data_IF_143780015004
#
_entry.id   IF_143780015004
#
_cell.length_a   1.000
_cell.length_b   1.000
_cell.length_c   1.000
_cell.angle_alpha   90.00
_cell.angle_beta   90.00
_cell.angle_gamma   90.00
#
_symmetry.space_group_name_H-M   'P 1'
#
loop_
_entity.id
_entity.type
_entity.pdbx_description
1 polymer ?
#
# COMPACT_ATOMS: atom_id res chain seq x y z
N UNK A 1 15.72 12.56 -11.07
CA UNK A 1 14.82 12.01 -10.19
C UNK A 1 14.33 13.03 -10.38
N UNK A 2 14.23 14.26 -9.80
CA UNK A 2 13.28 15.45 -9.62
C UNK A 2 12.40 15.99 -10.54
N UNK A 3 13.09 15.33 -11.93
CA UNK A 3 11.58 15.48 -12.99
C UNK A 3 10.18 14.68 -13.11
N UNK A 4 10.81 13.10 -13.03
CA UNK A 4 10.44 12.08 -12.52
C UNK A 4 9.09 12.25 -11.33
N UNK A 5 9.44 13.11 -10.44
CA UNK A 5 8.63 13.20 -9.09
C UNK A 5 8.11 14.01 -9.39
N UNK A 6 8.07 15.32 -10.02
CA UNK A 6 7.76 16.67 -10.20
C UNK A 6 6.27 15.83 -11.29
N UNK A 7 6.24 14.88 -12.36
CA UNK A 7 5.64 14.58 -13.61
C UNK A 7 4.85 13.41 -12.96
N UNK A 8 5.14 12.90 -12.15
CA UNK A 8 4.20 11.88 -11.22
C UNK A 8 3.09 12.68 -10.32
N UNK A 9 3.55 13.66 -9.89
CA UNK A 9 2.64 14.79 -8.72
C UNK A 9 1.95 15.63 -10.14
N UNK A 10 2.16 15.84 -11.19
CA UNK A 10 1.70 16.39 -12.33
C UNK A 10 0.28 15.28 -12.63
N UNK A 11 0.83 14.20 -12.98
CA UNK A 11 -0.69 13.15 -13.48
C UNK A 11 -1.29 12.94 -12.53
N UNK A 12 -0.88 13.09 -11.20
CA UNK A 12 -1.79 12.55 -10.51
C UNK A 12 -2.43 13.72 -10.18
N UNK A 13 -2.33 14.97 -10.04
CA UNK A 13 -3.11 16.13 -9.95
C UNK A 13 -4.26 15.75 -10.89
N UNK A 14 -3.66 15.65 -12.31
CA UNK A 14 -5.27 15.39 -13.58
C UNK A 14 -5.63 14.53 -13.07
N UNK A 15 -5.34 12.83 -13.01
CA UNK A 15 -6.01 11.67 -12.09
C UNK A 15 -7.09 12.14 -11.30
N UNK A 16 -6.69 12.56 -10.28
CA UNK A 16 -7.32 12.78 -9.05
C UNK A 16 -8.84 14.14 -9.44
N UNK A 17 -8.51 15.38 -10.35
CA UNK A 17 -9.03 16.23 -11.13
C UNK A 17 -10.26 15.80 -12.03
N UNK A 18 -9.65 15.19 -13.09
CA UNK A 18 -10.26 14.72 -13.96
C UNK A 18 -10.88 13.26 -14.50
N UNK A 19 -10.74 12.37 -12.92
CA UNK A 19 -10.70 11.17 -13.03
C UNK A 19 -12.28 10.69 -12.81
N UNK A 20 -13.38 11.11 -12.67
CA UNK A 20 -14.84 11.23 -12.52
C UNK A 20 -15.10 11.24 -13.79
N UNK A 21 -14.48 11.93 -14.72
CA UNK A 21 -14.65 11.76 -16.81
C UNK A 21 -14.10 10.86 -17.22
N UNK A 22 -13.06 10.40 -16.92
CA UNK A 22 -12.36 9.30 -17.38
C UNK A 22 -13.17 8.11 -17.04
N UNK A 23 -13.56 7.72 -15.76
CA UNK A 23 -14.04 6.59 -15.04
C UNK A 23 -15.79 6.50 -16.40
N UNK A 24 -16.03 7.78 -16.61
CA UNK A 24 -17.35 7.91 -17.04
C UNK A 24 -17.46 7.08 -18.59
N UNK A 25 -16.49 7.67 -19.17
CA UNK A 25 -15.92 7.15 -20.84
C UNK A 25 -14.92 5.77 -20.80
N UNK A 26 -14.45 5.49 -20.03
CA UNK A 26 -14.19 3.75 -19.28
C UNK A 26 -15.41 3.01 -19.02
N UNK A 27 -16.33 3.57 -18.46
CA UNK A 27 -17.53 2.72 -18.21
C UNK A 27 -18.30 2.73 -19.35
N UNK A 28 -18.38 3.56 -20.33
CA UNK A 28 -18.93 3.58 -21.94
C UNK A 28 -18.29 1.98 -22.87
N UNK A 29 -16.79 2.08 -22.46
CA UNK A 29 -16.27 1.08 -23.17
C UNK A 29 -16.00 -0.33 -22.73
N UNK A 30 -16.71 -0.54 -21.63
CA UNK A 30 -17.37 -2.03 -21.48
C UNK A 30 -18.45 -2.38 -22.03
N UNK A 31 -18.66 -3.50 -22.22
CA UNK A 31 -19.39 -4.31 -23.05
C UNK A 31 -20.33 -4.99 -21.81
N UNK A 32 -20.93 -4.20 -20.68
CA UNK A 32 -21.65 -4.74 -19.89
C UNK A 32 -22.77 -3.84 -19.58
N UNK A 33 -23.62 -5.15 -19.11
CA UNK A 33 -25.30 -4.44 -19.43
C UNK A 33 -25.31 -3.33 -18.13
N UNK A 34 -25.72 -2.32 -18.00
CA UNK A 34 -26.29 -1.53 -16.76
C UNK A 34 -26.05 -1.98 -15.11
N UNK A 35 -26.35 -2.93 -14.63
CA UNK A 35 -26.86 -3.77 -13.59
C UNK A 35 -24.97 -3.85 -13.12
N UNK A 36 -24.81 -4.85 -14.07
CA UNK A 36 -23.32 -5.55 -14.43
C UNK A 36 -22.17 -4.36 -14.25
N UNK A 37 -22.30 -3.30 -14.94
CA UNK A 37 -21.39 -2.47 -14.82
C UNK A 37 -21.19 -1.48 -13.33
N UNK A 38 -22.63 -1.10 -12.66
CA UNK A 38 -22.50 -0.89 -11.43
C UNK A 38 -21.74 -1.42 -10.19
N UNK A 39 -22.43 -3.29 -10.44
CA UNK A 39 -21.77 -3.77 -9.68
C UNK A 39 -20.37 -3.79 -9.69
N UNK A 40 -19.76 -3.82 -10.71
CA UNK A 40 -18.03 -3.49 -10.91
C UNK A 40 -17.56 -2.55 -10.76
N UNK A 41 -18.18 -1.37 -10.58
CA UNK A 41 -17.52 0.07 -9.91
C UNK A 41 -17.90 -0.06 -8.65
N UNK A 42 -19.14 -0.72 -8.24
CA UNK A 42 -18.99 -0.52 -6.50
C UNK A 42 -18.28 -1.70 -6.12
N UNK A 43 -17.58 -2.17 -6.63
CA UNK A 43 -16.58 -3.65 -6.10
C UNK A 43 -15.37 -2.92 -5.98
N UNK A 44 -15.03 -2.54 -7.31
CA UNK A 44 -13.66 -1.13 -7.42
C UNK A 44 -13.48 -0.53 -6.55
N UNK A 45 -15.40 0.67 -6.38
CA UNK A 45 -14.61 1.14 -5.07
C UNK A 45 -14.51 0.71 -3.69
N UNK A 46 -14.96 -0.62 -3.38
CA UNK A 46 -14.55 -1.19 -2.15
C UNK A 46 -13.08 -1.50 -2.19
N UNK A 47 -12.37 -2.02 -3.12
CA UNK A 47 -11.69 -2.88 -3.20
C UNK A 47 -10.35 -1.19 -2.99
N UNK A 48 -10.62 -0.20 -4.00
CA UNK A 48 -9.71 0.77 -3.64
C UNK A 48 -9.72 1.61 -2.24
N UNK A 49 -10.81 1.71 -1.54
CA UNK A 49 -11.17 2.04 -0.51
C UNK A 49 -10.30 0.99 0.48
N UNK A 50 -10.48 -0.19 0.63
CA UNK A 50 -9.72 -1.12 0.84
C UNK A 50 -8.26 -0.95 1.32
N UNK A 51 -7.38 -0.74 -0.06
CA UNK A 51 -6.21 -0.66 -0.19
C UNK A 51 -5.83 0.99 0.52
N UNK A 52 -6.82 1.58 0.61
CA UNK A 52 -5.90 3.14 0.74
C UNK A 52 -5.91 2.98 2.20
N UNK A 53 -7.57 2.24 3.09
CA UNK A 53 -7.37 2.03 4.75
C UNK A 53 -6.57 1.51 5.04
N UNK A 54 -6.28 0.10 4.63
CA UNK A 54 -5.53 -0.46 4.78
C UNK A 54 -3.99 -0.09 5.10
N UNK A 55 -3.14 0.71 3.87
CA UNK A 55 -2.54 1.60 3.89
C UNK A 55 -2.13 2.93 4.75
N UNK A 56 -3.38 3.26 5.08
CA UNK A 56 -3.24 4.31 6.21
C UNK A 56 -2.87 3.65 7.44
N UNK A 57 -3.98 2.51 7.80
CA UNK A 57 -3.93 1.67 9.09
C UNK A 57 -2.52 1.27 9.52
N UNK A 58 -1.94 0.66 8.59
CA UNK A 58 -0.72 0.19 8.32
C UNK A 58 0.34 1.09 8.53
N UNK A 59 0.43 2.34 8.00
CA UNK A 59 1.53 3.53 8.25
C UNK A 59 1.06 3.86 9.19
N UNK A 60 0.05 4.12 10.13
CA UNK A 60 -0.09 4.39 11.67
C UNK A 60 0.57 3.60 12.41
N UNK A 61 0.31 2.68 12.41
CA UNK A 61 0.87 1.34 13.33
C UNK A 61 2.68 1.50 13.40
N UNK A 62 3.34 1.41 11.73
CA UNK A 62 4.35 1.65 11.74
C UNK A 62 5.10 2.56 12.40
N UNK A 63 4.30 3.58 12.22
CA UNK A 63 5.09 4.80 12.61
C UNK A 63 5.03 5.06 14.17
N UNK A 64 4.06 4.17 15.06
CA UNK A 64 3.81 4.20 16.48
C UNK A 64 4.62 3.22 16.93
N UNK A 65 4.61 2.18 16.11
CA UNK A 65 6.11 1.05 16.53
C UNK A 65 7.59 1.45 16.42
N UNK A 66 7.78 2.79 15.26
CA UNK A 66 9.05 3.53 15.15
C UNK A 66 9.42 4.37 16.43
N UNK A 67 7.65 5.07 16.66
CA UNK A 67 7.88 5.68 17.83
C UNK A 67 8.43 5.33 19.08
N UNK A 68 8.16 4.02 19.13
CA UNK A 68 8.13 3.21 20.66
C UNK A 68 9.33 2.52 20.37
N UNK A 69 9.83 2.24 19.71
CA UNK A 69 11.11 1.31 19.20
C UNK A 69 12.32 2.78 19.82
N UNK A 70 12.50 4.11 19.29
CA UNK A 70 12.77 5.06 19.62
C UNK A 70 12.91 5.39 21.38
N UNK A 71 11.68 5.74 21.98
CA UNK A 71 11.87 5.72 23.12
C UNK A 71 12.05 5.03 24.16
N UNK A 72 12.38 3.63 23.74
CA UNK A 72 12.81 2.43 24.50
C UNK A 72 14.34 2.33 23.98
N UNK A 73 14.56 2.68 23.43
CA UNK A 73 16.38 2.43 22.75
C UNK A 73 16.96 3.95 23.47
N UNK A 74 15.91 5.01 23.91
CA UNK A 74 16.71 5.88 24.52
C UNK A 74 16.97 7.12 23.71
N UNK A 75 16.20 7.43 21.97
CA UNK A 75 16.94 8.29 21.23
C UNK A 75 16.07 9.21 21.08
N UNK A 76 16.43 10.54 21.37
CA UNK A 76 15.77 11.72 21.24
C UNK A 76 14.56 11.71 20.08
N UNK A 77 13.57 12.70 20.81
CA UNK A 77 12.55 12.61 19.42
C UNK A 77 11.32 12.13 19.07
N UNK A 78 11.57 10.82 19.81
CA UNK A 78 10.72 9.56 18.90
C UNK A 78 9.70 9.80 18.08
N UNK A 79 8.76 10.49 19.16
CA UNK A 79 7.44 11.22 17.97
C UNK A 79 7.31 11.79 16.97
N UNK A 80 8.57 12.57 16.72
CA UNK A 80 9.41 13.05 15.11
C UNK A 80 9.25 12.36 14.23
N UNK A 81 10.21 10.99 15.05
CA UNK A 81 10.60 9.48 13.59
C UNK A 81 9.74 9.10 13.67
N UNK A 82 8.76 8.63 14.71
CA UNK A 82 7.28 8.43 14.22
C UNK A 82 6.53 8.38 13.57
N UNK A 83 6.31 10.07 13.68
CA UNK A 83 5.23 10.98 12.24
C UNK A 83 6.24 10.66 11.31
N UNK A 84 7.53 10.87 10.94
CA UNK A 84 8.37 10.77 9.55
C UNK A 84 7.84 9.00 9.16
N UNK A 85 8.60 8.07 9.98
CA UNK A 85 7.91 6.49 9.57
C UNK A 85 6.74 6.42 9.08
N UNK A 86 5.82 7.01 9.97
CA UNK A 86 3.98 6.88 9.19
C UNK A 86 3.92 7.65 7.81
N UNK A 87 4.76 8.41 7.69
CA UNK A 87 4.52 9.30 6.16
C UNK A 87 5.49 8.54 4.84
N UNK A 88 6.26 8.08 5.48
CA UNK A 88 7.24 7.15 5.15
C UNK A 88 6.86 6.01 4.52
N UNK A 89 6.14 5.09 5.49
CA UNK A 89 5.07 4.38 5.46
C UNK A 89 4.45 3.77 4.72
N UNK A 90 3.49 5.02 3.60
CA UNK A 90 2.95 4.96 2.43
C UNK A 90 3.37 4.25 1.76
N UNK A 91 4.62 4.57 1.27
CA UNK A 91 5.59 3.78 0.48
C UNK A 91 6.03 2.40 0.86
N UNK A 92 5.78 1.90 -0.40
CA UNK A 92 5.59 0.50 -0.24
C UNK A 92 7.08 -0.57 -0.08
N UNK A 93 8.12 0.13 -0.50
CA UNK A 93 9.51 -0.19 -0.12
C UNK A 93 10.17 0.21 1.01
N UNK A 94 10.21 -0.38 2.08
CA UNK A 94 10.98 -0.13 3.01
C UNK A 94 10.52 1.35 4.05
N UNK A 95 9.63 2.08 3.78
CA UNK A 95 9.22 3.54 4.32
C UNK A 95 9.93 3.48 5.69
N UNK A 96 9.50 2.62 6.60
CA UNK A 96 9.89 2.72 8.22
C UNK A 96 11.23 2.21 8.26
N UNK A 97 12.01 1.25 7.53
CA UNK A 97 13.43 1.25 7.42
C UNK A 97 14.57 2.44 7.20
N UNK A 98 13.72 3.30 6.39
CA UNK A 98 14.75 4.73 5.95
C UNK A 98 14.39 5.37 7.65
N UNK A 99 14.36 5.62 8.20
CA UNK A 99 14.22 5.84 9.99
C UNK A 99 14.68 5.43 10.91
N UNK A 100 14.38 3.67 10.83
CA UNK A 100 14.82 3.02 12.47
C UNK A 100 16.41 2.74 11.57
N UNK A 101 16.50 2.50 10.18
CA UNK A 101 18.45 1.82 10.19
C UNK A 101 19.15 2.83 10.45
N UNK A 102 18.90 4.21 10.13
CA UNK A 102 19.83 5.43 10.68
C UNK A 102 19.97 5.37 12.38
N UNK A 103 18.86 5.02 12.49
CA UNK A 103 18.64 4.98 14.49
C UNK A 103 19.20 3.62 14.90
N UNK A 104 19.79 2.35 14.26
CA UNK A 104 20.39 1.52 14.94
C UNK A 104 22.18 1.85 14.21
N UNK A 105 22.58 3.13 13.24
CA UNK A 105 23.50 3.62 12.86
C UNK A 105 24.16 4.18 13.92
N UNK A 106 23.43 5.50 14.65
CA UNK A 106 23.60 6.20 15.77
C UNK A 106 23.76 5.36 16.87
N UNK A 107 23.01 4.39 17.43
CA UNK A 107 23.66 3.67 18.60
C UNK A 107 24.91 2.94 18.28
N UNK A 108 25.13 2.38 16.95
CA UNK A 108 26.65 1.61 16.71
C UNK A 108 27.60 2.71 16.79
N UNK A 109 27.55 3.74 16.28
CA UNK A 109 28.25 4.82 16.52
C UNK A 109 28.51 5.45 17.70
N UNK A 110 27.57 5.24 18.65
CA UNK A 110 27.65 5.72 20.15
C UNK A 110 28.13 4.70 20.68
N UNK A 111 28.94 3.65 20.76
CA UNK A 111 28.68 2.40 21.54
C UNK A 111 27.94 1.57 22.40
N UNK A 112 26.27 2.05 21.54
CA UNK A 112 25.43 1.23 22.37
C UNK A 112 24.81 0.03 21.65
N UNK A 113 25.72 -0.99 21.59
CA UNK A 113 25.50 -2.10 20.81
C UNK A 113 24.71 -2.77 21.44
N UNK A 114 24.22 -3.00 22.58
CA UNK A 114 22.87 -3.44 23.05
C UNK A 114 21.74 -2.72 22.35
N UNK A 115 21.57 -1.96 22.80
CA UNK A 115 20.40 -0.99 21.76
C UNK A 115 20.40 -0.68 20.86
N UNK A 116 21.74 -1.32 19.88
CA UNK A 116 21.72 -1.44 18.24
C UNK A 116 20.74 -2.22 17.82
N UNK A 117 21.03 -3.59 18.52
CA UNK A 117 20.57 -4.79 18.45
C UNK A 117 19.27 -4.62 18.76
N UNK A 118 18.79 -4.16 19.77
CA UNK A 118 16.88 -4.14 19.80
C UNK A 118 16.42 -3.58 18.85
N UNK A 119 17.21 -2.30 18.85
CA UNK A 119 16.39 -0.93 17.54
C UNK A 119 16.42 -2.06 16.19
N UNK A 120 17.55 -3.28 15.91
CA UNK A 120 17.71 -3.71 14.66
C UNK A 120 16.37 -5.11 14.63
N UNK A 121 16.34 -5.76 15.67
CA UNK A 121 15.55 -6.47 15.56
C UNK A 121 13.85 -6.42 15.80
N UNK A 122 13.31 -5.41 16.40
CA UNK A 122 12.41 -4.30 16.90
C UNK A 122 12.06 -3.77 14.82
N UNK A 123 12.82 -3.22 14.68
CA UNK A 123 12.97 -2.53 13.64
C UNK A 123 12.37 -3.36 12.11
N UNK A 124 13.49 -4.41 12.32
CA UNK A 124 13.18 -6.08 11.27
C UNK A 124 11.39 -6.44 11.33
N UNK A 125 11.21 -6.43 12.79
CA UNK A 125 9.72 -6.69 13.14
C UNK A 125 8.38 -6.10 12.42
N UNK A 126 9.15 -4.76 12.41
CA UNK A 126 7.93 -3.58 12.04
C UNK A 126 8.27 -3.82 10.87
N UNK A 127 8.80 -3.89 9.87
CA UNK A 127 9.48 -3.82 8.21
C UNK A 127 8.27 -4.86 7.74
N UNK A 128 8.81 -5.99 8.45
CA UNK A 128 8.07 -7.81 8.07
C UNK A 128 6.76 -7.57 8.41
N UNK A 129 6.12 -6.80 9.50
CA UNK A 129 4.79 -7.30 9.82
C UNK A 129 3.74 -6.32 8.51
N UNK A 130 4.17 -5.48 8.01
CA UNK A 130 3.94 -4.65 6.56
C UNK A 130 3.42 -5.98 5.71
N UNK A 131 4.59 -6.57 5.35
CA UNK A 131 3.84 -7.98 4.37
C UNK A 131 2.67 -9.00 4.85
N UNK A 132 2.61 -8.43 5.96
CA UNK A 132 1.48 -9.57 6.47
C UNK A 132 -0.18 -8.64 6.85
N UNK A 133 0.21 -7.78 7.36
CA UNK A 133 -0.84 -7.17 7.82
C UNK A 133 -1.83 -5.98 6.65
N UNK A 134 -1.06 -5.46 5.79
CA UNK A 134 -1.63 -5.44 4.80
C UNK A 134 -2.43 -6.24 3.58
N UNK A 135 -2.35 -7.08 3.59
CA UNK A 135 -3.06 -8.08 2.59
C UNK A 135 -4.49 -8.37 3.48
N UNK A 136 -3.89 -8.81 5.03
CA UNK A 136 -5.03 -9.58 5.75
C UNK A 136 -6.13 -8.09 5.83
N UNK A 137 -6.01 -6.86 6.67
CA UNK A 137 -6.66 -5.70 6.29
C UNK A 137 -7.74 -5.01 4.96
N UNK A 138 -6.97 -5.75 3.62
CA UNK A 138 -7.08 -4.96 2.31
C UNK A 138 -8.15 -6.48 2.21
N UNK A 139 -8.27 -7.68 2.08
CA UNK A 139 -8.89 -8.56 2.32
C UNK A 139 -10.20 -8.52 3.44
N UNK A 140 -10.05 -7.76 4.33
CA UNK A 140 -11.49 -8.18 4.80
C UNK A 140 -12.61 -6.97 4.89
N UNK A 141 -12.22 -6.10 3.82
CA UNK A 141 -13.02 -5.09 2.78
C UNK A 141 -13.54 -5.45 1.47
N UNK A 142 -12.70 -6.43 1.44
CA UNK A 142 -12.77 -6.97 -0.13
C UNK A 142 -13.88 -8.52 -0.50
N UNK A 143 -14.52 -8.99 -1.17
CA UNK A 143 -15.43 -10.11 -1.81
C UNK A 143 -13.69 -11.10 -2.46
N UNK A 144 -12.72 -11.02 -2.06
CA UNK A 144 -12.18 -11.55 -3.10
C UNK A 144 -10.91 -12.12 -2.35
N UNK A 145 -10.29 -13.17 -2.05
CA UNK A 145 -9.36 -14.09 -1.49
C UNK A 145 -8.10 -13.38 -1.20
N UNK A 146 -7.63 -13.73 -0.31
CA UNK A 146 -6.33 -12.80 0.34
C UNK A 146 -5.29 -13.04 -0.70
N UNK A 147 -5.08 -14.54 -0.90
CA UNK A 147 -4.32 -14.70 -1.89
C UNK A 147 -4.39 -14.37 -3.33
N UNK A 148 -5.33 -13.92 -3.64
CA UNK A 148 -5.40 -12.94 -5.22
C UNK A 148 -5.32 -11.99 -4.83
N UNK A 149 -5.55 -10.75 -3.88
CA UNK A 149 -5.18 -9.82 -3.26
C UNK A 149 -3.34 -9.63 -3.19
N UNK A 150 -2.70 -10.34 -2.94
CA UNK A 150 -1.56 -11.21 -2.51
C UNK A 150 -0.40 -11.05 -3.97
N UNK A 151 -1.22 -11.74 -4.80
CA UNK A 151 -0.56 -12.04 -5.88
C UNK A 151 -1.11 -11.28 -6.82
N UNK A 152 -2.28 -10.34 -6.69
CA UNK A 152 -2.63 -8.86 -7.45
C UNK A 152 -1.39 -8.04 -7.13
N UNK A 153 -0.95 -7.40 -5.61
CA UNK A 153 0.12 -6.50 -5.33
C UNK A 153 1.56 -6.93 -5.75
N UNK A 154 1.87 -8.16 -5.80
CA UNK A 154 2.82 -8.42 -5.78
C UNK A 154 3.36 -8.54 -7.15
N UNK A 155 2.71 -9.04 -8.49
CA UNK A 155 2.77 -9.36 -9.84
C UNK A 155 2.46 -7.77 -10.48
N UNK A 156 1.38 -6.76 -9.72
CA UNK A 156 1.22 -5.52 -10.09
C UNK A 156 2.65 -5.03 -9.71
N UNK A 157 3.49 -4.87 -8.34
CA UNK A 157 4.72 -4.20 -7.94
C UNK A 157 5.65 -4.46 -9.42
N UNK A 158 5.65 -6.06 -9.32
CA UNK A 158 6.86 -6.28 -10.75
C UNK A 158 6.01 -6.23 -11.91
N UNK A 159 5.27 -5.84 -12.25
CA UNK A 159 4.86 -5.47 -13.87
C UNK A 159 5.22 -3.81 -13.75
N UNK A 160 4.74 -2.77 -13.09
CA UNK A 160 4.16 -1.82 -12.89
C UNK A 160 4.86 -0.82 -12.03
N UNK A 161 5.99 -1.65 -10.88
CA UNK A 161 6.40 -0.85 -10.56
C UNK A 161 5.47 -0.13 -9.04
N UNK A 162 5.87 0.99 -8.65
CA UNK A 162 5.03 1.51 -7.53
C UNK A 162 3.27 1.51 -7.60
N UNK A 163 2.94 1.89 -9.14
CA UNK A 163 1.80 2.01 -9.30
C UNK A 163 0.76 0.54 -9.60
N UNK A 164 1.66 -0.09 -9.90
CA UNK A 164 1.03 -1.51 -9.73
C UNK A 164 0.69 -1.97 -8.25
N UNK A 165 1.09 -1.42 -7.00
CA UNK A 165 0.83 -1.83 -5.98
C UNK A 165 -0.68 -1.35 -5.65
N UNK A 166 -1.56 -0.22 -6.59
CA UNK A 166 -2.86 -0.08 -6.41
C UNK A 166 -3.54 -1.33 -7.87
N UNK A 167 -2.92 -0.78 -8.65
CA UNK A 167 -3.25 -1.21 -10.29
C UNK A 167 -3.24 -3.17 -10.28
N UNK A 168 -2.72 -3.60 -9.44
CA UNK A 168 -2.60 -4.94 -9.51
C UNK A 168 -3.95 -5.31 -8.93
N UNK A 169 -4.33 -5.23 -7.62
CA UNK A 169 -5.45 -5.57 -7.12
C UNK A 169 -6.60 -5.32 -8.36
N UNK A 170 -6.68 -4.23 -8.56
CA UNK A 170 -7.66 -3.73 -9.33
C UNK A 170 -7.82 -4.23 -10.87
N UNK A 171 -6.44 -4.65 -11.62
CA UNK A 171 -6.52 -5.48 -12.46
C UNK A 171 -6.99 -7.12 -12.78
N UNK A 172 -6.91 -7.63 -11.18
CA UNK A 172 -6.81 -8.99 -11.00
C UNK A 172 -8.64 -9.09 -10.84
N UNK A 173 -8.75 -8.16 -9.94
CA UNK A 173 -10.73 -8.11 -9.85
C UNK A 173 -11.01 -8.08 -10.91
N UNK A 174 -10.82 -7.45 -12.18
CA UNK A 174 -10.96 -7.14 -13.54
C UNK A 174 -11.21 -8.29 -14.10
N UNK A 175 -9.88 -9.05 -14.07
CA UNK A 175 -9.75 -10.32 -15.02
C UNK A 175 -10.70 -11.25 -14.28
N UNK A 176 -10.90 -11.43 -12.95
CA UNK A 176 -11.75 -12.43 -12.71
C UNK A 176 -13.23 -12.33 -12.56
N UNK A 177 -13.83 -10.68 -13.18
CA UNK A 177 -15.33 -10.59 -13.79
C UNK A 177 -15.23 -10.95 -14.77
N UNK A 178 -14.51 -10.80 -15.40
CA UNK A 178 -14.66 -10.64 -17.23
C UNK A 178 -14.52 -12.55 -17.36
N UNK A 179 -13.39 -12.62 -16.34
CA UNK A 179 -13.82 -14.52 -16.51
C UNK A 179 -14.73 -15.11 -16.15
N UNK A 180 -15.76 -14.69 -15.04
CA UNK A 180 -17.00 -14.99 -14.28
C UNK A 180 -17.78 -14.25 -15.65
N UNK A 181 -17.86 -13.44 -16.10
CA UNK A 181 -18.68 -13.18 -17.57
C UNK A 181 -18.74 -14.09 -18.93
N UNK A 182 -17.62 -14.59 -18.97
CA UNK A 182 -17.55 -15.32 -19.91
C UNK A 182 -17.80 -17.07 -19.80
N UNK A 183 -17.53 -17.35 -18.66
CA UNK A 183 -18.17 -18.47 -17.92
C UNK A 183 -20.09 -18.59 -17.73
N UNK A 184 -20.45 -17.42 -17.41
CA UNK A 184 -21.84 -17.21 -17.18
C UNK A 184 -22.63 -16.97 -18.91
N UNK A 185 -22.17 -16.69 -19.85
CA UNK A 185 -22.49 -16.75 -21.25
C UNK A 185 -22.64 -18.03 -22.06
N UNK A 186 -22.06 -19.41 -21.45
CA UNK A 186 -21.47 -20.30 -22.10
C UNK A 186 -23.07 -21.68 -21.38
N UNK A 187 -23.76 -20.72 -20.46
CA UNK A 187 -24.52 -22.00 -19.90
C UNK A 187 -26.25 -21.30 -20.41
#
# INVERSE_FOLDING_TARGET
>A
MLLRFFLMLFVLFFVLRDGSLWFGRLAELLPLTGEKREALFTRLGKVLRAVVYGCGLTALLQGALVSIGFAIAGLSGPIVFGVLACVLALLPFGGAAVIWVPGVLYLLATGSIGWAIFLLAWGAVVSTSDNFIRPVIISRYTPVPTLLVFLGVIGGVSAFGLLGFIAGPVILVLATELLRYTEGSIG
#
